data_IF_183892283307
#
_entry.id   IF_183892283307
#
_cell.length_a   1.000
_cell.length_b   1.000
_cell.length_c   1.000
_cell.angle_alpha   90.00
_cell.angle_beta   90.00
_cell.angle_gamma   90.00
#
_symmetry.space_group_name_H-M   'P 1'
#
loop_
_entity.id
_entity.type
_entity.pdbx_description
1 polymer ?
#
# COMPACT_ATOMS: atom_id res chain seq x y z
N UNK A 1 16.54 15.55 -5.12
CA UNK A 1 15.76 15.79 -4.57
C UNK A 1 14.73 16.74 -4.92
N UNK A 2 13.58 16.33 -4.81
CA UNK A 2 12.19 17.07 -4.72
C UNK A 2 11.29 16.11 -4.45
N UNK A 3 10.02 15.86 -3.30
CA UNK A 3 9.08 15.43 -3.16
C UNK A 3 7.80 16.53 -3.79
N UNK A 4 6.42 15.67 -3.56
CA UNK A 4 5.71 16.34 -3.91
C UNK A 4 5.43 17.40 -3.30
N UNK A 5 5.11 18.92 -3.23
CA UNK A 5 4.89 20.33 -2.65
C UNK A 5 5.93 20.47 -1.23
N UNK A 6 7.20 20.66 -1.30
CA UNK A 6 8.23 21.03 -0.52
C UNK A 6 7.65 22.32 0.38
N UNK A 7 7.42 22.46 1.25
CA UNK A 7 7.14 23.92 1.93
C UNK A 7 8.07 23.57 3.54
N UNK A 8 8.48 22.13 3.85
CA UNK A 8 9.12 21.85 4.84
C UNK A 8 9.46 20.64 5.22
N UNK A 9 10.84 20.24 5.84
CA UNK A 9 11.25 19.08 6.18
C UNK A 9 10.54 17.76 7.03
N UNK A 10 9.07 18.26 6.95
CA UNK A 10 8.37 17.85 8.16
C UNK A 10 7.19 17.36 7.30
N UNK A 11 7.13 17.58 5.91
CA UNK A 11 5.72 17.50 5.36
C UNK A 11 5.44 16.49 4.78
N UNK A 12 6.27 15.15 4.78
CA UNK A 12 5.96 14.00 4.90
C UNK A 12 4.39 13.05 5.12
N UNK A 13 3.45 13.93 5.49
CA UNK A 13 2.76 13.36 6.13
C UNK A 13 2.02 12.59 5.39
N UNK A 14 1.49 12.28 4.04
CA UNK A 14 0.89 11.24 3.68
C UNK A 14 1.59 9.74 3.65
N UNK A 15 2.79 10.15 4.12
CA UNK A 15 4.28 9.36 4.29
C UNK A 15 4.63 8.34 5.96
N UNK A 16 2.98 8.41 6.16
CA UNK A 16 2.56 8.04 7.32
C UNK A 16 1.38 6.75 8.16
N UNK A 17 0.79 6.25 7.20
CA UNK A 17 0.03 5.56 7.34
C UNK A 17 0.59 4.04 7.33
N UNK A 18 1.92 3.63 5.98
CA UNK A 18 2.40 2.45 6.28
C UNK A 18 3.27 2.33 7.67
N UNK A 19 3.81 3.65 7.69
CA UNK A 19 4.56 3.49 8.78
C UNK A 19 3.97 3.20 10.45
N UNK A 20 2.83 3.73 9.92
CA UNK A 20 1.60 3.63 10.81
C UNK A 20 1.27 2.34 11.23
N UNK A 21 0.97 1.50 10.53
CA UNK A 21 0.49 0.08 9.84
C UNK A 21 1.94 -0.67 10.69
N UNK A 22 2.97 -0.17 9.53
CA UNK A 22 4.38 -1.43 10.45
C UNK A 22 4.91 -1.39 11.91
N UNK A 23 4.29 -0.19 12.36
CA UNK A 23 4.46 0.11 13.66
C UNK A 23 3.64 -0.78 14.99
N UNK A 24 2.65 -0.85 14.33
CA UNK A 24 1.52 -1.61 14.59
C UNK A 24 1.78 -2.93 14.70
N UNK A 25 1.98 -3.35 13.35
CA UNK A 25 2.15 -5.00 13.16
C UNK A 25 3.22 -5.16 14.07
N UNK A 26 4.53 -4.85 14.16
CA UNK A 26 5.71 -5.05 14.43
C UNK A 26 5.95 -5.06 15.57
N UNK A 27 4.75 -4.16 16.19
CA UNK A 27 4.69 -4.29 17.80
C UNK A 27 3.91 -5.35 18.23
N UNK A 28 3.01 -5.69 17.38
CA UNK A 28 1.89 -7.01 17.51
C UNK A 28 2.70 -8.31 17.53
N UNK A 29 3.52 -8.46 16.35
CA UNK A 29 4.43 -9.74 16.01
C UNK A 29 4.90 -10.14 17.60
N UNK A 30 5.45 -9.38 18.10
CA UNK A 30 6.05 -9.90 19.55
C UNK A 30 5.63 -10.73 20.21
N UNK A 31 3.82 -10.45 20.35
CA UNK A 31 3.13 -11.30 21.16
C UNK A 31 2.45 -12.88 20.37
N UNK A 32 3.37 -12.94 18.84
CA UNK A 32 2.56 -14.32 18.54
C UNK A 32 3.56 -15.75 18.90
N UNK A 33 3.40 -16.88 19.22
CA UNK A 33 3.57 -18.24 19.58
C UNK A 33 4.63 -18.02 18.91
N UNK A 34 6.04 -18.31 19.09
CA UNK A 34 7.50 -18.90 18.79
C UNK A 34 8.13 -17.65 18.18
N UNK A 35 7.29 -16.72 18.43
CA UNK A 35 8.18 -15.33 18.33
C UNK A 35 9.20 -15.00 19.15
N UNK A 36 10.74 -15.03 19.13
CA UNK A 36 11.39 -14.37 19.66
C UNK A 36 12.58 -13.49 19.25
N UNK A 37 13.64 -12.84 19.77
CA UNK A 37 14.51 -12.26 18.85
C UNK A 37 15.11 -12.74 17.30
N UNK A 38 15.81 -11.89 16.78
CA UNK A 38 15.93 -12.17 15.14
C UNK A 38 15.27 -11.42 14.13
N UNK A 39 14.05 -10.99 14.25
CA UNK A 39 13.53 -9.92 13.47
C UNK A 39 13.95 -8.61 13.60
N UNK A 40 13.96 -8.05 11.92
CA UNK A 40 14.39 -6.37 12.51
C UNK A 40 13.49 -5.85 13.54
N UNK A 41 14.06 -4.66 14.23
CA UNK A 41 13.69 -3.76 15.02
C UNK A 41 13.29 -2.58 14.06
N UNK A 42 11.69 -2.12 14.06
CA UNK A 42 10.89 -1.27 13.18
C UNK A 42 11.77 0.14 12.75
N UNK A 43 12.69 0.00 13.56
CA UNK A 43 13.54 1.13 13.35
C UNK A 43 14.33 1.03 12.48
N UNK A 44 14.92 -0.29 11.82
CA UNK A 44 15.11 -0.87 10.86
C UNK A 44 14.26 -0.90 9.36
N UNK A 45 13.08 -1.38 9.87
CA UNK A 45 12.53 -1.50 8.75
C UNK A 45 11.91 0.01 8.33
N UNK A 46 11.80 0.88 8.93
CA UNK A 46 10.79 2.34 8.67
C UNK A 46 12.69 3.14 7.34
N UNK A 47 13.75 2.40 8.60
CA UNK A 47 14.59 2.94 6.89
C UNK A 47 14.35 2.84 5.01
N UNK A 48 13.60 1.94 4.92
CA UNK A 48 12.96 1.28 3.61
C UNK A 48 11.98 1.91 3.41
N UNK A 49 11.44 2.57 3.84
CA UNK A 49 9.70 3.41 4.08
C UNK A 49 10.51 4.79 3.14
N UNK A 50 9.53 5.23 2.56
CA UNK A 50 9.19 6.59 2.49
C UNK A 50 10.34 7.36 1.40
N UNK A 51 11.53 7.49 1.30
CA UNK A 51 11.75 8.41 0.10
C UNK A 51 13.09 7.66 -0.03
N UNK A 52 13.04 6.34 0.95
CA UNK A 52 14.00 5.22 0.26
C UNK A 52 13.41 4.07 0.22
N UNK A 53 12.15 3.81 0.21
CA UNK A 53 11.20 2.81 -0.26
C UNK A 53 10.75 2.92 -1.72
N UNK A 54 9.51 1.91 -2.19
CA UNK A 54 8.81 1.91 -2.96
C UNK A 54 8.47 3.34 -3.11
N UNK A 55 7.84 4.22 -3.11
CA UNK A 55 7.49 5.59 -3.43
C UNK A 55 8.48 6.56 -3.67
N UNK A 56 9.29 6.32 -3.18
CA UNK A 56 11.06 7.01 -3.02
C UNK A 56 11.31 6.59 -4.53
N UNK A 57 11.12 5.44 -5.00
CA UNK A 57 12.13 5.14 -6.42
C UNK A 57 10.89 5.52 -7.29
N UNK A 58 9.15 6.07 -7.52
CA UNK A 58 8.54 6.85 -8.37
C UNK A 58 8.74 8.23 -8.62
N UNK A 59 9.76 8.37 -7.56
CA UNK A 59 10.59 10.02 -7.52
C UNK A 59 11.83 9.79 -8.26
N UNK A 60 12.80 8.90 -7.92
CA UNK A 60 13.97 9.21 -8.35
C UNK A 60 14.45 8.41 -9.91
N UNK A 61 13.41 7.39 -10.47
CA UNK A 61 13.18 6.76 -11.99
C UNK A 61 11.96 6.76 -12.02
N UNK A 62 11.51 8.01 -12.54
CA UNK A 62 10.20 8.12 -13.21
C UNK A 62 10.42 7.27 -14.56
N UNK A 63 9.25 6.06 -14.38
CA UNK A 63 9.15 5.01 -15.62
C UNK A 63 9.82 4.13 -15.67
N UNK A 64 11.30 4.17 -15.10
CA UNK A 64 12.11 3.11 -14.65
C UNK A 64 11.71 2.07 -13.24
N UNK A 65 11.55 1.08 -13.51
CA UNK A 65 11.17 -0.04 -12.43
C UNK A 65 10.30 0.60 -11.20
N UNK A 66 9.25 1.45 -11.47
CA UNK A 66 8.03 1.55 -10.89
C UNK A 66 7.27 0.44 -10.47
N UNK A 67 7.30 0.53 -9.12
CA UNK A 67 6.34 -1.10 -8.64
C UNK A 67 4.75 -0.35 -9.01
N UNK A 68 4.06 -1.70 -9.47
CA UNK A 68 2.91 -1.14 -9.87
C UNK A 68 2.11 -2.06 -8.54
N UNK A 69 1.29 -1.09 -7.94
CA UNK A 69 0.92 -0.78 -7.26
C UNK A 69 -1.39 -1.18 -7.18
N UNK A 70 -1.33 -1.09 -8.15
CA UNK A 70 -3.10 -2.05 -8.29
C UNK A 70 -2.76 -3.33 -8.38
N UNK A 71 -4.26 -3.65 -8.07
CA UNK A 71 -4.78 -4.79 -8.51
C UNK A 71 -5.97 -5.48 -8.66
N UNK A 72 -6.76 -5.56 -9.61
CA UNK A 72 -8.47 -5.92 -9.65
C UNK A 72 -8.74 -6.61 -9.25
N UNK A 73 -9.48 -6.73 -8.29
CA UNK A 73 -9.85 -8.10 -7.55
C UNK A 73 -11.36 -9.07 -8.10
N UNK A 74 -11.60 -7.92 -9.05
CA UNK A 74 -12.74 -8.93 -10.33
C UNK A 74 -12.08 -9.58 -11.36
N UNK A 75 -10.25 -9.71 -11.31
CA UNK A 75 -9.72 -10.30 -12.59
C UNK A 75 -8.71 -11.00 -12.14
N UNK A 76 -9.00 -12.58 -11.75
CA UNK A 76 -8.31 -13.34 -10.92
C UNK A 76 -6.96 -13.62 -11.71
N UNK A 77 -6.51 -13.50 -12.68
CA UNK A 77 -5.60 -13.34 -13.84
C UNK A 77 -4.63 -12.00 -13.19
N UNK A 78 -5.24 -11.07 -12.44
CA UNK A 78 -4.16 -9.89 -11.75
C UNK A 78 -3.70 -10.39 -10.74
N UNK A 79 -2.47 -11.07 -11.06
CA UNK A 79 -1.42 -11.51 -10.37
C UNK A 79 -0.27 -10.89 -9.73
N UNK A 80 0.36 -9.42 -10.70
CA UNK A 80 1.41 -8.98 -10.77
C UNK A 80 2.00 -8.67 -9.25
N UNK A 81 0.76 -8.04 -8.49
CA UNK A 81 0.76 -8.02 -7.03
C UNK A 81 0.99 -8.80 -6.03
N UNK A 82 0.36 -10.15 -6.30
CA UNK A 82 0.37 -11.22 -5.53
C UNK A 82 1.80 -11.99 -5.83
N UNK A 83 2.18 -11.71 -6.94
CA UNK A 83 3.90 -12.41 -7.29
C UNK A 83 4.75 -11.25 -6.33
N UNK A 84 4.40 -10.49 -6.39
CA UNK A 84 5.31 -9.31 -5.67
C UNK A 84 5.51 -9.40 -4.48
N UNK A 85 3.97 -10.07 -3.66
CA UNK A 85 4.19 -9.90 -2.05
C UNK A 85 4.83 -11.25 -1.72
N UNK A 86 4.81 -12.69 -2.60
CA UNK A 86 5.41 -13.70 -2.31
C UNK A 86 6.48 -13.54 -2.63
N UNK A 87 6.73 -13.21 -3.60
CA UNK A 87 8.46 -12.75 -3.94
C UNK A 87 9.52 -12.04 -2.36
N UNK A 88 8.80 -10.90 -2.33
CA UNK A 88 9.53 -10.30 -0.89
C UNK A 88 9.30 -10.98 0.24
N UNK A 89 8.16 -12.01 0.47
CA UNK A 89 7.72 -13.04 1.78
C UNK A 89 9.27 -14.28 1.28
N UNK A 90 9.45 -14.57 0.32
CA UNK A 90 10.17 -15.51 -0.02
C UNK A 90 11.77 -15.09 0.22
N UNK A 91 11.90 -13.73 -0.34
CA UNK A 91 13.62 -13.29 0.32
C UNK A 91 13.42 -12.85 1.83
N UNK A 92 12.25 -12.63 1.99
CA UNK A 92 12.38 -12.06 3.30
C UNK A 92 12.63 -13.29 4.38
N UNK A 93 12.34 -14.44 4.52
CA UNK A 93 12.71 -15.56 4.94
C UNK A 93 14.05 -15.99 5.01
N UNK A 94 14.54 -15.93 3.55
CA UNK A 94 16.11 -16.53 3.24
C UNK A 94 17.16 -15.14 4.14
N UNK A 95 16.86 -14.11 3.33
CA UNK A 95 17.40 -12.97 4.76
C UNK A 95 17.53 -13.05 6.07
N UNK A 96 16.37 -13.64 6.57
CA UNK A 96 15.85 -14.22 8.25
C UNK A 96 17.38 -15.44 8.48
N UNK A 97 16.96 -16.34 7.61
CA UNK A 97 17.89 -17.70 7.80
C UNK A 97 19.06 -17.34 7.63
N UNK A 98 19.61 -16.41 7.58
CA UNK A 98 21.09 -16.05 6.79
C UNK A 98 21.88 -14.62 7.90
N UNK A 99 20.80 -14.73 8.46
CA UNK A 99 20.82 -13.12 10.13
C UNK A 99 21.40 -12.15 9.53
N UNK A 100 20.78 -12.03 7.71
CA UNK A 100 21.29 -10.79 7.39
C UNK A 100 20.02 -9.55 7.34
N UNK A 101 20.32 -8.75 8.47
CA UNK A 101 18.94 -8.19 8.70
C UNK A 101 19.05 -6.90 7.69
N UNK A 102 19.94 -6.68 7.34
CA UNK A 102 19.69 -5.26 6.59
C UNK A 102 18.43 -5.82 5.25
N UNK A 103 19.11 -6.99 4.72
CA UNK A 103 18.59 -7.43 3.55
C UNK A 103 16.76 -8.00 4.37
N UNK A 104 16.96 -8.05 5.32
CA UNK A 104 14.95 -8.81 6.40
C UNK A 104 15.09 -7.30 6.89
N UNK A 105 15.29 -6.45 7.17
CA UNK A 105 14.36 -5.22 6.80
C UNK A 105 14.58 -4.39 5.72
N UNK A 106 14.73 -4.83 4.76
CA UNK A 106 14.36 -3.90 3.18
C UNK A 106 13.21 -5.55 3.01
N UNK A 107 12.85 -5.94 3.20
CA UNK A 107 12.43 -7.23 2.26
C UNK A 107 11.51 -7.30 3.26
N UNK A 108 11.04 -7.30 4.42
CA UNK A 108 9.82 -6.86 5.52
C UNK A 108 8.74 -5.42 4.84
N UNK A 109 9.89 -4.48 4.84
CA UNK A 109 9.63 -2.94 4.40
C UNK A 109 8.32 -2.94 3.04
N UNK A 110 9.48 -3.77 1.97
CA UNK A 110 8.80 -3.64 0.86
C UNK A 110 7.21 -4.60 0.67
N UNK A 111 7.41 -6.15 1.18
CA UNK A 111 6.09 -6.53 1.71
C UNK A 111 5.34 -6.03 2.08
N UNK A 112 5.56 -5.52 3.25
CA UNK A 112 3.92 -4.42 4.28
C UNK A 112 3.80 -3.82 3.00
N UNK A 113 4.61 -2.84 1.91
CA UNK A 113 4.16 -1.59 1.57
C UNK A 113 2.96 -2.25 0.02
N UNK A 114 3.93 -3.88 -0.75
CA UNK A 114 2.70 -4.48 -1.48
C UNK A 114 1.36 -4.59 -0.69
N UNK A 115 1.63 -4.82 0.48
CA UNK A 115 0.51 -5.31 1.05
C UNK A 115 -0.50 -4.71 1.28
N UNK A 116 -0.09 -3.21 1.93
CA UNK A 116 -0.70 -2.02 1.94
C UNK A 116 -1.29 -1.24 1.24
N UNK A 117 -0.98 -1.22 -0.25
CA UNK A 117 -1.16 -1.17 -1.45
C UNK A 117 -2.72 -1.76 -2.03
N UNK A 118 -2.07 -3.10 -1.66
CA UNK A 118 -3.16 -4.18 -2.37
C UNK A 118 -4.49 -4.05 -1.71
N UNK A 119 -3.84 -3.93 -0.39
CA UNK A 119 -5.31 -3.37 0.35
C UNK A 119 -6.17 -2.12 0.69
N UNK A 120 -5.54 -0.88 -0.44
CA UNK A 120 -6.03 0.21 -0.34
C UNK A 120 -7.19 0.05 -1.28
N UNK A 121 -8.22 0.49 -1.15
CA UNK A 121 -9.36 0.27 -2.07
C UNK A 121 -9.23 1.31 -3.33
N UNK A 122 -8.50 2.14 -3.14
CA UNK A 122 -8.47 3.25 -4.12
C UNK A 122 -7.34 2.59 -5.52
N UNK A 123 -6.94 1.29 -4.74
CA UNK A 123 -5.85 0.96 -5.73
C UNK A 123 -6.24 -0.14 -6.32
N UNK A 124 -7.77 -0.86 -6.00
CA UNK A 124 -8.36 -1.43 -6.81
C UNK A 124 -9.11 -1.44 -8.00
N UNK A 125 -9.51 0.29 -8.43
CA UNK A 125 -10.27 1.22 -9.24
C UNK A 125 -9.26 0.77 -10.52
N UNK A 126 -9.03 0.53 -11.93
CA UNK A 126 -8.69 0.63 -13.03
C UNK A 126 -7.56 1.98 -13.24
N UNK A 127 -7.11 2.73 -12.37
CA UNK A 127 -6.46 4.16 -12.69
C UNK A 127 -6.04 4.07 -12.96
N UNK A 128 -4.89 3.20 -13.64
CA UNK A 128 -3.68 3.46 -14.72
C UNK A 128 -4.26 3.53 -16.20
N UNK A 129 -5.38 2.27 -16.14
CA UNK A 129 -6.36 2.81 -17.46
C UNK A 129 -6.68 3.90 -17.77
N UNK A 130 -7.42 4.01 -16.42
CA UNK A 130 -8.09 5.65 -17.01
C UNK A 130 -6.84 6.73 -17.17
N UNK A 131 -5.92 6.79 -16.95
CA UNK A 131 -4.93 7.50 -16.89
C UNK A 131 -4.49 7.40 -18.22
N UNK A 132 -4.30 6.18 -18.18
CA UNK A 132 -3.71 5.50 -20.10
C UNK A 132 -4.54 6.41 -20.63
N UNK A 133 -5.47 6.03 -20.81
CA UNK A 133 -7.16 6.35 -22.02
C UNK A 133 -6.80 8.20 -21.52
N UNK A 134 -6.67 9.35 -21.01
CA UNK A 134 -7.00 10.27 -21.13
C UNK A 134 -5.43 10.56 -21.61
N UNK A 135 -4.46 10.05 -21.42
CA UNK A 135 -2.96 10.28 -22.07
C UNK A 135 -3.02 10.03 -23.63
N UNK A 136 -3.72 9.16 -23.67
CA UNK A 136 -3.59 8.37 -25.59
C UNK A 136 -2.45 7.87 -25.41
N UNK A 137 -1.33 7.32 -24.09
CA UNK A 137 -0.03 6.75 -24.19
C UNK A 137 0.00 6.23 -22.81
N UNK A 138 0.85 4.88 -23.10
CA UNK A 138 1.52 3.85 -21.75
C UNK A 138 2.03 4.78 -21.12
N UNK A 139 2.36 4.13 -19.64
CA UNK A 139 2.88 5.40 -18.51
C UNK A 139 4.85 5.18 -18.76
N UNK A 140 5.13 3.99 -19.73
CA UNK A 140 6.13 3.69 -19.77
C UNK A 140 6.94 4.98 -20.64
N UNK A 141 6.57 5.78 -21.36
CA UNK A 141 6.30 6.68 -22.52
C UNK A 141 6.31 8.26 -21.89
N UNK A 142 5.97 8.22 -20.26
CA UNK A 142 5.63 9.48 -19.74
C UNK A 142 7.06 9.69 -18.82
N UNK A 143 8.12 10.46 -20.06
CA UNK A 143 9.80 10.24 -18.84
C UNK A 143 10.01 11.10 -18.54
N UNK A 144 9.02 12.22 -18.24
CA UNK A 144 9.44 13.39 -17.78
C UNK A 144 8.39 13.91 -16.29
N UNK A 145 8.37 14.61 -15.17
CA UNK A 145 7.60 14.79 -14.17
C UNK A 145 6.99 16.12 -15.45
N UNK A 146 7.20 16.48 -16.13
CA UNK A 146 5.91 17.86 -17.21
C UNK A 146 4.90 16.75 -17.69
N UNK A 147 5.55 16.21 -18.16
CA UNK A 147 4.50 14.86 -18.68
C UNK A 147 3.58 13.94 -18.13
N UNK A 148 4.24 13.70 -16.98
CA UNK A 148 3.12 13.30 -15.62
C UNK A 148 2.24 14.05 -15.44
N UNK A 149 2.56 15.08 -15.15
CA UNK A 149 1.42 15.89 -14.75
C UNK A 149 0.58 16.75 -15.70
N UNK A 150 0.88 17.31 -16.95
CA UNK A 150 0.63 17.74 -17.88
C UNK A 150 -0.19 17.06 -19.30
N UNK A 151 -1.47 17.22 -19.35
CA UNK A 151 -2.20 16.38 -20.34
C UNK A 151 -2.17 17.34 -21.87
N UNK A 152 -1.23 17.26 -22.98
CA UNK A 152 -1.27 17.72 -24.04
C UNK A 152 -2.26 16.93 -25.11
N UNK A 153 -3.68 17.63 -25.36
CA UNK A 153 -4.94 17.31 -26.41
C UNK A 153 -4.04 17.81 -27.70
N UNK A 154 -4.82 17.05 -28.93
CA UNK A 154 -5.37 17.46 -30.56
C UNK A 154 -5.48 19.32 -30.54
N UNK A 155 -6.15 19.30 -29.72
CA UNK A 155 -6.77 20.94 -29.16
C UNK A 155 -6.72 21.59 -28.23
N UNK A 156 -6.70 22.44 -28.18
CA UNK A 156 -6.75 23.78 -26.47
C UNK A 156 -7.69 23.22 -25.90
N UNK A 157 -8.97 22.68 -26.73
CA UNK A 157 -10.11 22.84 -25.61
C UNK A 157 -9.88 21.07 -25.38
N UNK A 158 -9.75 20.50 -26.17
CA UNK A 158 -8.98 19.02 -25.53
C UNK A 158 -7.88 19.02 -24.55
N UNK A 159 -7.10 19.93 -24.26
CA UNK A 159 -6.12 19.90 -23.72
C UNK A 159 -6.93 20.17 -22.10
N UNK A 160 -7.34 21.11 -22.53
CA UNK A 160 -8.54 21.78 -21.15
C UNK A 160 -9.40 20.64 -20.34
N UNK A 161 -10.37 20.23 -21.61
CA UNK A 161 -11.00 19.00 -21.08
C UNK A 161 -10.02 17.65 -20.48
N UNK A 162 -9.30 17.15 -20.77
CA UNK A 162 -8.13 16.40 -20.14
C UNK A 162 -8.11 16.36 -18.99
N UNK A 163 -6.82 17.66 -18.98
CA UNK A 163 -6.71 18.38 -17.98
C UNK A 163 -7.62 18.58 -16.32
N UNK A 164 -9.08 18.63 -16.81
CA UNK A 164 -9.85 18.79 -16.06
C UNK A 164 -10.21 17.52 -15.22
N UNK A 165 -10.57 16.45 -16.16
CA UNK A 165 -11.03 15.27 -16.23
C UNK A 165 -9.57 14.44 -15.22
N UNK A 166 -8.53 15.17 -15.01
CA UNK A 166 -7.52 14.51 -14.25
C UNK A 166 -7.11 15.20 -12.58
N UNK A 167 -7.32 17.11 -12.93
CA UNK A 167 -7.13 17.63 -12.06
C UNK A 167 -8.30 18.49 -11.51
N UNK A 168 -9.03 18.23 -12.27
CA UNK A 168 -10.51 19.11 -11.71
C UNK A 168 -11.45 18.73 -10.26
N UNK A 169 -12.50 19.62 -9.90
CA UNK A 169 -13.47 18.44 -9.11
C UNK A 169 -14.02 17.50 -9.61
N UNK A 170 -13.71 16.20 -9.13
CA UNK A 170 -13.87 14.91 -8.99
C UNK A 170 -12.98 14.21 -10.28
N UNK A 171 -11.61 15.08 -10.58
CA UNK A 171 -10.94 14.61 -11.46
C UNK A 171 -10.44 13.15 -10.88
N UNK A 172 -9.61 12.30 -11.92
CA UNK A 172 -9.42 11.00 -11.53
C UNK A 172 -8.24 11.09 -10.46
N UNK A 173 -7.63 11.72 -10.50
CA UNK A 173 -6.48 12.06 -9.54
C UNK A 173 -6.46 12.88 -8.32
N UNK A 174 -7.20 13.61 -8.49
CA UNK A 174 -7.60 14.44 -7.04
C UNK A 174 -8.54 13.68 -6.24
N UNK A 175 -9.31 13.09 -7.27
CA UNK A 175 -10.08 12.03 -6.22
C UNK A 175 -9.32 10.62 -5.39
N UNK A 176 -8.65 10.42 -6.28
CA UNK A 176 -7.69 9.28 -5.56
C UNK A 176 -7.03 9.62 -4.56
N UNK A 177 -6.17 11.26 -4.70
CA UNK A 177 -5.55 11.30 -2.99
C UNK A 177 -5.94 12.18 -2.41
N UNK A 178 -7.40 12.53 -2.77
CA UNK A 178 -8.15 12.86 -1.48
C UNK A 178 -8.76 11.54 -0.73
N UNK A 179 -8.84 10.75 -0.95
CA UNK A 179 -9.80 9.39 -0.51
C UNK A 179 -8.23 8.75 0.30
N UNK A 180 -7.17 9.17 -0.21
CA UNK A 180 -5.93 8.30 0.94
C UNK A 180 -5.75 9.60 1.89
N UNK A 181 -5.48 10.86 1.36
CA UNK A 181 -5.90 11.51 2.60
C UNK A 181 -6.62 11.65 3.44
N UNK A 182 -8.00 11.37 3.20
CA UNK A 182 -9.29 10.60 4.39
C UNK A 182 -8.65 9.23 5.36
N UNK A 183 -8.10 8.46 4.25
CA UNK A 183 -7.58 7.11 5.47
C UNK A 183 -6.40 7.97 6.03
N UNK A 184 -5.56 8.51 6.08
CA UNK A 184 -4.55 8.98 6.64
C UNK A 184 -4.82 9.74 7.89
N UNK A 185 -6.02 10.62 7.68
CA UNK A 185 -6.72 11.41 8.34
C UNK A 185 -7.17 10.63 9.75
N UNK A 186 -7.84 9.59 9.10
CA UNK A 186 -8.71 8.11 10.32
C UNK A 186 -7.35 7.75 10.72
N UNK A 187 -6.39 7.40 10.22
CA UNK A 187 -5.69 6.73 10.79
C UNK A 187 -4.61 7.10 11.72
N UNK A 188 -4.51 8.90 11.50
CA UNK A 188 -3.85 9.98 12.67
C UNK A 188 -4.46 9.16 13.63
N UNK A 189 -5.98 10.18 13.64
CA UNK A 189 -7.02 9.74 15.33
C UNK A 189 -7.28 8.60 15.72
N UNK A 190 -6.74 7.08 15.23
CA UNK A 190 -6.86 6.29 15.65
C UNK A 190 -5.60 5.69 16.58
N UNK A 191 -6.58 4.79 17.81
CA UNK A 191 -5.86 4.22 18.00
C UNK A 191 -5.98 2.48 18.14
N UNK A 192 -4.63 1.81 18.00
CA UNK A 192 -5.01 0.69 17.95
C UNK A 192 -4.68 -0.35 19.24
N UNK A 193 -4.95 -0.23 20.24
CA UNK A 193 -4.48 -1.04 21.51
C UNK A 193 -3.74 -2.06 21.08
N UNK A 194 -3.09 -3.11 21.41
CA UNK A 194 -2.56 -4.23 21.56
C UNK A 194 -3.51 -5.19 21.68
N UNK A 195 -4.27 -5.92 20.69
CA UNK A 195 -5.46 -6.36 20.95
C UNK A 195 -4.95 -7.99 21.19
N UNK A 196 -5.67 -8.44 21.94
CA UNK A 196 -5.18 -10.34 22.54
C UNK A 196 -5.29 -11.27 20.89
N UNK A 197 -4.46 -11.87 21.14
CA UNK A 197 -4.19 -12.59 19.45
C UNK A 197 -5.63 -13.71 19.98
N UNK A 198 -5.83 -13.44 18.42
CA UNK A 198 -6.94 -14.46 17.88
C UNK A 198 -6.18 -16.06 17.30
N UNK A 199 -5.90 -16.60 18.28
CA UNK A 199 -5.56 -17.44 18.21
C UNK A 199 -6.15 -18.87 17.05
N UNK A 200 -7.64 -18.84 17.16
CA UNK A 200 -8.39 -19.17 15.94
C UNK A 200 -8.09 -19.01 14.43
N UNK A 201 -8.04 -17.36 14.48
CA UNK A 201 -7.74 -17.27 13.22
C UNK A 201 -6.11 -17.16 12.65
N UNK A 202 -4.84 -17.23 13.52
CA UNK A 202 -3.66 -17.35 12.95
C UNK A 202 -3.39 -19.16 12.73
N UNK A 203 -3.99 -19.60 13.30
CA UNK A 203 -4.43 -20.98 13.14
C UNK A 203 -4.67 -21.93 11.34
N UNK A 204 -5.80 -20.72 11.41
CA UNK A 204 -6.26 -21.08 9.99
C UNK A 204 -5.28 -20.36 8.82
N UNK A 205 -5.08 -18.88 9.38
CA UNK A 205 -4.25 -18.21 8.59
C UNK A 205 -3.09 -18.91 7.88
N UNK A 206 -2.38 -19.53 9.00
CA UNK A 206 -1.45 -20.31 9.13
C UNK A 206 -1.32 -21.92 8.26
N UNK A 207 -2.69 -22.49 7.80
CA UNK A 207 -2.94 -23.25 7.37
C UNK A 207 -3.50 -23.29 5.98
N UNK A 208 -3.82 -21.87 5.74
CA UNK A 208 -3.92 -21.10 4.51
C UNK A 208 -2.62 -20.93 3.69
N UNK A 209 -1.52 -20.35 4.22
CA UNK A 209 -0.45 -19.46 3.61
C UNK A 209 -0.65 -17.85 3.50
N UNK A 210 0.32 -17.40 3.61
CA UNK A 210 -0.48 -16.08 2.83
C UNK A 210 -0.67 -15.31 1.39
N UNK A 211 -0.92 -16.09 0.35
CA UNK A 211 -1.29 -16.12 -0.57
C UNK A 211 -2.31 -15.42 -0.46
N UNK A 212 -3.35 -16.69 0.00
CA UNK A 212 -4.75 -17.03 0.17
C UNK A 212 -5.47 -15.98 1.31
N UNK A 213 -4.53 -15.84 2.52
CA UNK A 213 -4.72 -14.76 3.53
C UNK A 213 -5.04 -13.38 2.88
N UNK A 214 -3.97 -12.85 2.05
CA UNK A 214 -3.87 -12.04 1.31
C UNK A 214 -5.32 -11.45 0.53
N UNK A 215 -5.48 -12.69 -0.53
CA UNK A 215 -6.33 -12.52 -1.29
C UNK A 215 -7.71 -12.23 -0.55
N UNK A 216 -8.30 -13.26 0.68
CA UNK A 216 -9.52 -13.11 1.40
C UNK A 216 -9.73 -12.14 1.78
N UNK A 217 -8.34 -11.13 2.33
CA UNK A 217 -8.70 -9.80 2.79
C UNK A 217 -8.75 -8.85 2.02
N UNK A 218 -8.05 -9.07 0.59
CA UNK A 218 -8.20 -8.51 -0.62
C UNK A 218 -10.01 -8.03 -1.41
N UNK A 219 -10.61 -9.08 -1.18
CA UNK A 219 -12.11 -9.74 -1.58
C UNK A 219 -12.85 -9.33 -0.61
N UNK A 220 -12.40 -9.16 1.02
CA UNK A 220 -13.43 -8.80 2.47
C UNK A 220 -13.01 -6.64 1.40
N UNK A 221 -11.66 -6.66 1.46
CA UNK A 221 -11.91 -5.02 1.42
C UNK A 221 -12.37 -4.34 0.50
N UNK A 222 -12.48 -5.06 -0.45
CA UNK A 222 -13.03 -4.72 -2.13
C UNK A 222 -14.49 -4.68 -1.68
N UNK A 223 -15.15 -6.01 -1.58
CA UNK A 223 -16.61 -6.05 -1.09
C UNK A 223 -16.87 -4.66 -0.30
N UNK A 224 -16.67 -3.54 0.60
CA UNK A 224 -16.90 -2.71 1.41
C UNK A 224 -17.15 -1.57 0.54
N UNK A 225 -17.26 -1.58 -0.91
CA UNK A 225 -17.49 -0.64 -1.66
C UNK A 225 -16.77 0.72 -1.25
N UNK A 226 -15.69 0.75 -0.93
CA UNK A 226 -15.60 1.80 0.19
C UNK A 226 -15.11 3.53 -0.89
N UNK A 227 -14.24 2.81 -1.99
CA UNK A 227 -13.65 4.12 -3.09
C UNK A 227 -14.97 4.40 -3.70
N UNK A 228 -15.83 3.27 -4.16
CA UNK A 228 -17.19 3.68 -5.29
C UNK A 228 -17.86 4.61 -4.47
N UNK A 229 -18.09 4.56 -3.02
CA UNK A 229 -18.86 5.03 -2.15
C UNK A 229 -18.58 6.76 -2.01
N UNK A 230 -17.10 6.57 -1.40
CA UNK A 230 -16.52 8.27 -1.74
C UNK A 230 -16.56 8.98 -2.99
N UNK A 231 -16.31 7.93 -4.20
CA UNK A 231 -16.29 8.85 -4.99
C UNK A 231 -17.74 9.27 -5.49
N UNK A 232 -19.14 8.59 -5.10
CA UNK A 232 -20.42 9.58 -5.01
C UNK A 232 -20.22 10.51 -4.14
N UNK A 233 -20.01 10.22 -2.93
CA UNK A 233 -20.46 10.88 -1.57
C UNK A 233 -19.18 11.78 -0.84
N UNK A 234 -18.19 11.53 -1.81
CA UNK A 234 -17.29 12.19 -0.32
C UNK A 234 -16.67 11.76 0.71
N UNK A 235 -15.76 12.52 1.59
CA UNK A 235 -15.54 11.35 2.55
C UNK A 235 -16.40 11.80 3.85
N UNK A 236 -17.07 10.45 4.09
CA UNK A 236 -18.05 10.77 5.20
C UNK A 236 -17.87 9.89 6.45
N UNK A 237 -18.46 10.78 7.45
CA UNK A 237 -18.36 9.79 8.96
C UNK A 237 -18.17 8.00 8.86
N UNK A 238 -19.07 7.51 7.86
CA UNK A 238 -19.37 6.28 7.34
C UNK A 238 -17.93 5.15 6.99
N UNK A 239 -17.39 6.31 6.26
CA UNK A 239 -16.33 5.65 5.61
C UNK A 239 -14.93 6.62 6.16
N UNK A 240 -15.12 7.46 7.13
CA UNK A 240 -14.02 7.18 8.36
C UNK A 240 -14.28 5.85 9.35
N UNK A 241 -15.42 5.80 9.70
CA UNK A 241 -15.64 4.86 10.79
C UNK A 241 -15.24 3.21 9.93
N UNK A 242 -15.40 2.98 9.35
CA UNK A 242 -15.81 2.03 8.24
C UNK A 242 -13.68 1.56 8.14
N UNK A 243 -12.94 2.90 7.81
CA UNK A 243 -11.13 2.82 8.04
C UNK A 243 -10.85 2.39 9.14
N UNK A 244 -11.18 2.83 10.24
CA UNK A 244 -10.37 2.40 11.84
C UNK A 244 -11.13 1.61 12.08
N UNK A 245 -12.43 0.69 11.41
CA UNK A 245 -12.66 -0.50 12.48
C UNK A 245 -12.97 -1.53 11.90
N UNK A 246 -12.76 -1.81 10.34
CA UNK A 246 -12.12 -3.04 9.70
C UNK A 246 -10.96 -2.44 8.55
N UNK A 247 -10.93 -1.52 7.58
CA UNK A 247 -9.64 -1.29 6.64
C UNK A 247 -8.32 -1.52 7.44
N UNK A 248 -8.12 -0.57 8.20
CA UNK A 248 -6.88 -0.93 8.91
C UNK A 248 -6.43 -1.57 9.78
N UNK A 249 -7.44 -2.29 10.60
CA UNK A 249 -7.29 -3.38 11.59
C UNK A 249 -6.80 -4.63 10.24
N UNK A 250 -7.60 -4.78 9.50
CA UNK A 250 -7.62 -5.99 8.46
C UNK A 250 -6.34 -6.09 7.82
N UNK A 251 -5.79 -4.64 7.36
CA UNK A 251 -4.40 -4.58 6.95
C UNK A 251 -3.15 -4.51 7.42
N UNK A 252 -3.27 -4.10 8.55
CA UNK A 252 -2.27 -3.96 10.01
C UNK A 252 -2.46 -5.89 10.24
N UNK A 253 -3.13 -7.01 10.44
CA UNK A 253 -3.42 -8.00 10.29
C UNK A 253 -2.89 -8.36 9.72
N UNK A 254 -2.98 -8.62 8.34
CA UNK A 254 -2.48 -9.46 7.14
C UNK A 254 -0.58 -8.83 7.12
N UNK A 255 -0.12 -7.81 7.04
CA UNK A 255 0.79 -7.35 7.16
C UNK A 255 1.85 -7.99 8.23
N UNK A 256 1.08 -8.19 9.77
CA UNK A 256 1.65 -8.63 10.60
C UNK A 256 1.94 -10.51 10.47
N UNK A 257 0.58 -10.67 9.70
CA UNK A 257 0.53 -12.32 9.41
C UNK A 257 1.89 -12.58 8.35
N UNK A 258 1.81 -11.84 7.61
CA UNK A 258 2.82 -11.84 6.44
C UNK A 258 4.57 -12.22 7.23
N UNK A 259 4.78 -11.08 7.95
CA UNK A 259 6.21 -11.42 8.84
C UNK A 259 6.47 -12.40 9.71
N UNK A 260 5.08 -12.85 10.25
CA UNK A 260 5.24 -14.03 11.28
C UNK A 260 4.99 -15.34 10.39
N UNK A 261 4.53 -15.20 9.18
CA UNK A 261 4.50 -16.91 8.47
C UNK A 261 6.29 -16.69 8.14
N UNK A 262 6.96 -15.61 7.67
CA UNK A 262 8.17 -15.26 6.89
C UNK A 262 9.19 -15.36 8.40
N UNK A 263 9.07 -15.56 10.05
CA UNK A 263 9.60 -15.55 10.62
C UNK A 263 9.95 -17.45 10.94
N UNK A 264 8.30 -17.67 11.19
CA UNK A 264 8.21 -18.94 11.10
C UNK A 264 8.77 -20.21 9.85
N UNK A 265 8.85 -19.82 8.83
CA UNK A 265 9.37 -20.54 7.68
C UNK A 265 11.42 -20.26 7.76
N UNK A 266 11.56 -19.56 8.25
CA UNK A 266 12.89 -18.86 9.02
C UNK A 266 13.86 -19.53 9.70
N UNK A 267 12.20 -20.41 10.73
CA UNK A 267 12.88 -21.30 11.51
C UNK A 267 13.40 -20.91 12.98
N UNK A 268 12.90 -19.56 12.98
CA UNK A 268 13.22 -18.52 14.26
C UNK A 268 12.21 -19.07 15.16
#
# INVERSE_FOLDING_TARGET
MYSGTTLNKTSGGFIGVHQKIDRIARRNLDQLPGVGPGFPAIKEILAFEGDNGPDGLKRKSPSADEPWHYIDPSKSDDRQLVTMILDHQHNLVEALRYNNHERAAFEAAWLSHAIVDGLTPAHHYPLGEKIEELWGKPKEERLTIKEKNFIVGETRLETLSKNWEYWGAKGVFMTHAAFEFGVAAAAKTSRYPQKDLDHAWLAQATAQGLEQVFLDAMHEVYSLDMYHTFWNEGWTTKLARQTRRVLLPTIIQVVMFAWYEAYRKAEL
#
